data_IF_980916295428
#
_entry.id   IF_980916295428
#
_cell.length_a   1.000
_cell.length_b   1.000
_cell.length_c   1.000
_cell.angle_alpha   90.00
_cell.angle_beta   90.00
_cell.angle_gamma   90.00
#
_symmetry.space_group_name_H-M   'P 1'
#
loop_
_entity.id
_entity.type
_entity.pdbx_description
1 polymer ?
#
# COMPACT_ATOMS: atom_id res chain seq x y z
N UNK A 1 -28.38 25.80 -17.44
CA UNK A 1 -26.75 25.53 -17.46
C UNK A 1 -26.78 24.34 -17.18
N UNK A 2 -26.79 23.20 -18.03
CA UNK A 2 -26.47 21.77 -18.25
C UNK A 2 -25.20 21.98 -17.43
N UNK A 3 -25.03 21.27 -16.36
CA UNK A 3 -24.05 20.96 -15.94
C UNK A 3 -22.67 19.51 -17.00
N UNK A 4 -22.18 19.73 -17.02
CA UNK A 4 -21.34 18.88 -17.36
C UNK A 4 -21.63 17.18 -17.02
N UNK A 5 -21.80 16.64 -17.55
CA UNK A 5 -21.66 14.73 -16.99
C UNK A 5 -20.31 14.76 -16.33
N UNK A 6 -19.35 15.06 -16.68
CA UNK A 6 -17.79 14.77 -16.54
C UNK A 6 -17.65 15.58 -15.17
N UNK A 7 -18.31 16.66 -14.85
CA UNK A 7 -18.21 17.65 -13.37
C UNK A 7 -19.15 16.56 -12.52
N UNK A 8 -20.35 15.94 -13.06
CA UNK A 8 -20.69 15.27 -11.69
C UNK A 8 -20.25 14.09 -11.25
N UNK A 9 -19.54 13.16 -12.29
CA UNK A 9 -18.89 11.87 -12.15
C UNK A 9 -17.62 12.36 -10.98
N UNK A 10 -16.95 13.39 -11.60
CA UNK A 10 -15.74 13.71 -10.40
C UNK A 10 -16.13 14.39 -9.13
N UNK A 11 -16.98 15.08 -8.91
CA UNK A 11 -17.77 14.93 -7.72
C UNK A 11 -18.23 14.02 -7.03
N UNK A 12 -18.93 13.21 -7.85
CA UNK A 12 -19.20 11.91 -6.66
C UNK A 12 -18.01 10.90 -6.89
N UNK A 13 -17.07 11.16 -7.61
CA UNK A 13 -16.16 10.51 -7.17
C UNK A 13 -15.00 10.75 -5.85
N UNK A 14 -14.86 12.11 -5.98
CA UNK A 14 -14.85 12.76 -4.63
C UNK A 14 -15.01 12.95 -3.09
N UNK A 15 -16.88 12.82 -3.04
CA UNK A 15 -17.23 12.95 -2.16
C UNK A 15 -17.33 10.91 -1.59
N UNK A 16 -17.45 10.22 -2.73
CA UNK A 16 -17.71 8.81 -2.74
C UNK A 16 -16.16 8.57 -1.76
N UNK A 17 -15.31 8.90 -2.07
CA UNK A 17 -13.91 8.84 -1.43
C UNK A 17 -14.36 8.78 -0.32
N UNK A 18 -14.09 10.25 0.06
CA UNK A 18 -14.62 10.66 1.63
C UNK A 18 -15.00 10.00 2.59
N UNK A 19 -16.61 9.66 1.69
CA UNK A 19 -17.39 8.72 2.27
C UNK A 19 -16.84 7.18 2.84
N UNK A 20 -16.58 6.70 2.07
CA UNK A 20 -15.46 5.37 2.23
C UNK A 20 -14.33 5.54 3.08
N UNK A 21 -13.91 6.48 2.90
CA UNK A 21 -12.51 6.59 3.86
C UNK A 21 -13.06 7.08 5.42
N UNK A 22 -14.09 7.11 5.71
CA UNK A 22 -14.71 7.94 7.24
C UNK A 22 -15.55 6.75 7.39
N UNK A 23 -16.24 5.90 6.28
CA UNK A 23 -17.12 5.12 6.91
C UNK A 23 -17.15 3.90 6.33
N UNK A 24 -15.83 3.29 6.02
CA UNK A 24 -15.42 1.90 4.65
C UNK A 24 -16.40 1.65 3.76
N UNK A 25 -16.37 0.22 3.09
CA UNK A 25 -17.22 0.07 2.14
C UNK A 25 -18.58 -0.10 2.35
N UNK A 26 -18.56 -1.41 4.00
CA UNK A 26 -20.23 -1.75 3.80
C UNK A 26 -20.68 -1.03 5.17
N UNK A 27 -20.57 0.21 5.45
CA UNK A 27 -21.36 0.95 5.85
C UNK A 27 -21.52 2.86 4.95
N UNK A 28 -20.69 2.86 4.53
CA UNK A 28 -21.43 3.68 3.50
C UNK A 28 -22.08 3.69 2.62
N UNK A 29 -22.86 5.30 2.27
CA UNK A 29 -24.15 5.03 1.78
C UNK A 29 -24.51 5.99 0.59
N UNK A 30 -24.44 5.18 -0.25
CA UNK A 30 -25.01 5.68 -1.57
C UNK A 30 -26.26 6.96 -1.38
N UNK A 31 -26.84 7.02 -0.78
CA UNK A 31 -27.91 8.38 -0.20
C UNK A 31 -27.36 9.71 0.11
N UNK A 32 -26.20 9.28 1.26
CA UNK A 32 -25.45 10.24 1.70
C UNK A 32 -24.72 10.80 0.50
N UNK A 33 -23.67 10.60 -0.13
CA UNK A 33 -22.94 10.54 -1.06
C UNK A 33 -23.92 11.80 -2.22
N UNK A 34 -25.02 10.78 -2.59
CA UNK A 34 -25.83 11.73 -3.47
C UNK A 34 -26.24 13.08 -2.95
N UNK A 35 -26.91 12.77 -1.89
CA UNK A 35 -27.36 14.22 -0.99
C UNK A 35 -25.94 15.25 -1.29
N UNK A 36 -24.92 14.88 -0.78
CA UNK A 36 -23.57 15.59 -0.75
C UNK A 36 -23.03 16.33 -1.96
N UNK A 37 -23.50 15.14 -3.11
CA UNK A 37 -22.97 15.60 -4.16
C UNK A 37 -24.03 16.75 -5.05
N UNK A 38 -25.60 16.71 -4.30
CA UNK A 38 -26.63 17.79 -4.75
C UNK A 38 -27.06 17.08 -5.75
N UNK A 39 -27.22 15.71 -5.69
CA UNK A 39 -28.26 15.03 -7.33
C UNK A 39 -28.66 13.82 -6.53
N UNK A 40 -29.74 13.19 -7.05
CA UNK A 40 -30.73 12.00 -6.94
C UNK A 40 -29.56 10.62 -6.82
N UNK A 41 -30.18 9.98 -6.11
CA UNK A 41 -29.59 8.75 -5.62
C UNK A 41 -29.65 7.40 -7.46
N UNK A 42 -30.78 8.16 -8.39
CA UNK A 42 -30.60 7.51 -9.48
C UNK A 42 -29.12 8.41 -10.62
N UNK A 43 -29.05 9.84 -10.34
CA UNK A 43 -28.30 10.13 -11.23
C UNK A 43 -26.53 9.04 -10.97
N UNK A 44 -26.26 8.60 -9.74
CA UNK A 44 -25.23 7.90 -9.27
C UNK A 44 -25.58 6.67 -10.00
N UNK A 45 -26.40 5.94 -10.10
CA UNK A 45 -26.88 5.08 -11.08
C UNK A 45 -26.98 4.92 -11.94
N UNK A 46 -26.89 5.82 -12.64
CA UNK A 46 -26.44 6.61 -13.79
C UNK A 46 -25.27 6.35 -14.65
N UNK A 47 -24.41 6.29 -13.50
CA UNK A 47 -22.90 6.32 -14.05
C UNK A 47 -22.08 5.43 -13.26
N UNK A 48 -22.28 4.56 -12.44
CA UNK A 48 -21.97 2.96 -12.07
C UNK A 48 -23.60 2.03 -11.39
N UNK A 49 -23.35 1.35 -12.03
CA UNK A 49 -24.13 0.17 -12.06
C UNK A 49 -24.49 -0.59 -10.45
N UNK A 50 -23.53 -0.05 -9.49
CA UNK A 50 -23.55 -0.50 -8.53
C UNK A 50 -22.77 -0.28 -7.41
N UNK A 51 -22.35 -0.06 -5.80
CA UNK A 51 -21.79 0.20 -4.75
C UNK A 51 -20.40 -0.08 -4.93
N UNK A 52 -20.56 -1.11 -5.51
CA UNK A 52 -18.79 -2.05 -5.59
C UNK A 52 -18.33 -1.54 -7.06
N UNK A 53 -18.92 -1.23 -8.10
CA UNK A 53 -18.38 -0.18 -9.24
C UNK A 53 -18.26 1.06 -8.91
N UNK A 54 -19.21 1.25 -8.57
CA UNK A 54 -18.75 2.58 -7.55
C UNK A 54 -17.60 2.81 -6.92
N UNK A 55 -17.38 1.85 -5.93
CA UNK A 55 -16.00 1.42 -5.14
C UNK A 55 -14.99 1.60 -5.39
N UNK A 56 -14.83 0.27 -7.36
CA UNK A 56 -14.03 0.29 -7.86
C UNK A 56 -13.84 1.42 -8.49
N UNK A 57 -14.62 2.09 -9.34
CA UNK A 57 -13.93 3.07 -9.91
C UNK A 57 -13.34 4.91 -8.83
N UNK A 58 -13.48 4.22 -7.94
CA UNK A 58 -12.49 5.41 -7.05
C UNK A 58 -10.97 4.73 -6.94
N UNK A 59 -10.90 3.64 -6.88
CA UNK A 59 -9.74 3.04 -6.08
C UNK A 59 -8.62 2.13 -7.30
N UNK A 60 -9.43 1.43 -8.48
CA UNK A 60 -8.87 0.47 -9.17
C UNK A 60 -7.38 0.85 -9.89
N UNK A 61 -7.49 2.32 -10.28
CA UNK A 61 -6.09 3.20 -11.01
C UNK A 61 -4.79 2.76 -9.68
N UNK A 62 -5.23 3.91 -8.95
CA UNK A 62 -4.15 3.22 -7.14
C UNK A 62 -4.22 1.82 -6.93
N UNK A 63 -5.08 1.36 -7.07
CA UNK A 63 -5.00 -0.49 -6.63
C UNK A 63 -3.75 -1.17 -7.82
N UNK A 64 -4.27 -0.61 -9.34
CA UNK A 64 -2.85 -1.39 -10.17
C UNK A 64 -1.63 -0.61 -9.53
N UNK A 65 -2.02 0.65 -10.12
CA UNK A 65 -0.60 1.43 -9.55
C UNK A 65 0.17 1.01 -8.85
N UNK A 66 -0.05 1.06 -7.67
CA UNK A 66 0.72 0.62 -6.54
C UNK A 66 1.07 -0.85 -6.06
N UNK A 67 0.55 -1.91 -7.01
CA UNK A 67 0.65 -3.32 -7.35
C UNK A 67 1.74 -3.49 -7.91
N UNK A 68 1.96 -2.28 -9.22
CA UNK A 68 2.70 -2.18 -9.94
C UNK A 68 4.49 -1.71 -9.61
N UNK A 69 4.52 -0.62 -8.67
CA UNK A 69 5.69 0.10 -8.31
C UNK A 69 5.78 -1.03 -6.86
N UNK A 70 5.31 -1.62 -6.46
CA UNK A 70 5.81 -2.29 -5.25
C UNK A 70 7.03 -3.89 -6.08
N UNK A 71 6.21 -4.40 -7.54
CA UNK A 71 6.95 -5.10 -8.07
C UNK A 71 8.09 -4.90 -8.46
N UNK A 72 8.08 -3.42 -8.98
CA UNK A 72 9.49 -3.01 -9.72
C UNK A 72 10.01 -2.53 -8.65
N UNK A 73 9.60 -2.10 -7.37
CA UNK A 73 10.30 -2.14 -6.46
C UNK A 73 11.03 -3.67 -5.57
N UNK A 74 10.17 -4.48 -5.88
CA UNK A 74 10.88 -5.98 -5.80
C UNK A 74 12.15 -6.06 -6.41
N UNK A 75 12.11 -5.82 -8.05
CA UNK A 75 12.36 -6.53 -9.08
C UNK A 75 13.87 -5.40 -8.84
N UNK A 76 14.04 -4.42 -8.63
CA UNK A 76 15.05 -3.29 -8.61
C UNK A 76 16.18 -3.71 -6.86
N UNK A 77 15.59 -4.36 -6.26
CA UNK A 77 16.17 -4.43 -4.90
C UNK A 77 16.78 -5.88 -5.23
N UNK A 78 16.28 -7.08 -5.81
CA UNK A 78 16.90 -7.96 -6.40
C UNK A 78 18.24 -7.57 -7.48
N UNK A 79 17.68 -6.41 -8.37
CA UNK A 79 18.71 -6.38 -9.48
C UNK A 79 19.76 -5.59 -9.21
N UNK A 80 19.60 -4.75 -8.10
CA UNK A 80 20.69 -3.90 -7.62
C UNK A 80 20.39 -2.91 -8.28
N UNK A 81 19.37 -2.24 -9.30
CA UNK A 81 19.15 -1.36 -10.45
C UNK A 81 19.17 0.21 -9.76
N UNK A 82 18.73 0.12 -8.50
CA UNK A 82 18.58 1.21 -8.11
C UNK A 82 19.02 1.29 -6.63
N UNK A 83 19.09 2.31 -5.95
CA UNK A 83 19.74 2.06 -4.32
C UNK A 83 18.42 2.01 -3.52
N UNK A 84 18.28 1.66 -2.31
CA UNK A 84 17.36 1.33 -1.74
C UNK A 84 16.41 2.71 -1.16
N UNK A 85 17.29 3.35 -1.04
CA UNK A 85 16.65 4.96 -0.62
C UNK A 85 16.10 5.72 -2.13
N UNK A 86 16.93 5.19 -2.91
CA UNK A 86 15.97 5.98 -4.13
C UNK A 86 14.47 5.24 -4.17
N UNK A 87 14.23 3.62 -4.04
CA UNK A 87 13.23 2.85 -4.01
C UNK A 87 12.45 3.37 -3.25
N UNK A 88 12.86 3.12 -1.71
CA UNK A 88 11.53 3.88 -0.43
C UNK A 88 10.92 5.17 -1.02
N UNK A 89 11.99 6.02 -1.52
CA UNK A 89 11.18 7.46 -1.83
C UNK A 89 10.09 7.36 -2.94
N UNK A 90 10.35 6.61 -4.19
CA UNK A 90 9.54 6.35 -5.07
C UNK A 90 8.35 5.96 -4.48
N UNK A 91 8.35 4.51 -3.54
CA UNK A 91 7.30 4.34 -2.89
C UNK A 91 6.54 5.57 -2.25
N UNK A 92 6.98 6.03 -1.08
CA UNK A 92 6.87 6.95 -0.28
C UNK A 92 5.88 8.33 -1.24
N UNK A 93 6.66 8.79 -2.01
CA UNK A 93 5.69 9.62 -2.82
C UNK A 93 4.59 9.44 -3.41
N UNK A 94 4.42 7.85 -4.08
CA UNK A 94 3.38 7.42 -4.51
C UNK A 94 2.29 7.41 -3.47
N UNK A 95 2.33 6.71 -2.08
CA UNK A 95 1.62 6.48 -1.10
C UNK A 95 1.26 7.80 -0.59
N UNK A 96 2.19 8.74 -0.73
CA UNK A 96 1.39 10.16 -0.18
C UNK A 96 0.71 11.04 -0.83
N UNK A 97 0.83 10.90 -2.26
CA UNK A 97 0.17 11.10 -3.66
C UNK A 97 -1.07 10.63 -3.65
N UNK A 98 -1.65 9.55 -3.02
CA UNK A 98 -2.50 8.84 -2.76
C UNK A 98 -3.08 8.44 -1.37
N UNK A 99 -2.68 8.95 -0.66
CA UNK A 99 -2.74 8.75 0.98
C UNK A 99 -4.34 8.38 1.30
N UNK A 100 -5.38 8.86 0.67
CA UNK A 100 -6.97 8.48 0.96
C UNK A 100 -7.04 7.32 0.24
N UNK A 101 -6.84 6.93 -0.86
CA UNK A 101 -7.04 6.10 -1.68
C UNK A 101 -6.06 4.28 -1.10
N UNK A 102 -5.60 4.58 -0.57
CA UNK A 102 -4.18 3.50 0.27
C UNK A 102 -4.70 3.10 1.24
N UNK A 103 -5.06 3.99 2.23
CA UNK A 103 -5.77 3.82 3.08
C UNK A 103 -7.04 3.02 2.61
N UNK A 104 -8.33 3.49 2.38
CA UNK A 104 -9.14 2.61 2.06
C UNK A 104 -8.87 1.34 1.75
N UNK A 105 -8.36 1.70 0.86
CA UNK A 105 -7.65 0.05 0.11
C UNK A 105 -6.91 -0.85 1.19
N UNK A 106 -6.69 -0.58 2.38
CA UNK A 106 -5.58 -1.15 3.44
C UNK A 106 -6.91 -1.37 4.67
N UNK A 107 -7.74 -0.45 4.92
CA UNK A 107 -8.59 -0.54 5.76
C UNK A 107 -9.75 -0.43 5.80
N UNK A 108 -10.18 -0.44 5.16
CA UNK A 108 -11.70 0.04 4.50
C UNK A 108 -12.36 -0.63 3.32
N UNK A 109 -11.80 -1.80 2.88
CA UNK A 109 -12.21 -2.62 1.69
C UNK A 109 -13.04 -3.59 2.36
N UNK A 110 -13.31 -4.22 3.62
CA UNK A 110 -14.07 -5.27 4.26
C UNK A 110 -15.20 -5.50 3.18
N UNK A 111 -15.35 -6.70 2.43
CA UNK A 111 -16.21 -7.26 1.88
C UNK A 111 -16.55 -7.12 0.29
N UNK A 112 -15.73 -6.55 -0.23
CA UNK A 112 -15.09 -6.14 -1.90
C UNK A 112 -13.87 -7.30 -2.28
N UNK A 113 -13.74 -7.09 -3.85
CA UNK A 113 -12.37 -7.46 -4.47
C UNK A 113 -11.48 -6.97 -3.71
N UNK A 114 -11.03 -6.10 -2.90
CA UNK A 114 -10.02 -5.43 -2.53
C UNK A 114 -9.67 -5.82 -0.60
N UNK A 115 -10.70 -6.50 0.09
CA UNK A 115 -10.41 -7.14 0.94
C UNK A 115 -9.18 -7.72 1.56
N UNK A 116 -8.39 -8.43 0.30
CA UNK A 116 -7.15 -8.83 0.66
C UNK A 116 -6.37 -8.38 -0.09
N UNK A 117 -6.09 -6.95 -0.37
CA UNK A 117 -5.23 -6.38 -1.18
C UNK A 117 -4.01 -6.15 -0.06
N UNK A 118 -3.91 -5.93 1.36
CA UNK A 118 -3.14 -5.95 1.73
C UNK A 118 -2.09 -6.79 1.95
N UNK A 119 -2.53 -7.96 2.31
CA UNK A 119 -2.03 -9.54 2.48
C UNK A 119 -1.25 -9.40 1.01
N UNK A 120 -2.13 -9.27 -0.25
CA UNK A 120 -1.44 -9.49 -1.47
C UNK A 120 -0.11 -9.03 -1.34
N UNK A 121 -0.06 -7.74 -0.92
CA UNK A 121 1.09 -6.70 -0.91
C UNK A 121 1.94 -7.50 -0.23
N UNK A 122 1.50 -7.82 1.01
CA UNK A 122 2.93 -8.43 1.62
C UNK A 122 3.58 -9.27 1.09
N UNK A 123 2.68 -10.42 0.30
CA UNK A 123 3.23 -11.43 -0.10
C UNK A 123 4.21 -11.19 -1.50
N UNK A 124 4.30 -10.22 -2.00
CA UNK A 124 4.97 -9.66 -3.22
C UNK A 124 6.64 -9.17 -2.28
N UNK A 125 6.29 -8.57 -1.31
CA UNK A 125 7.48 -8.15 -0.89
C UNK A 125 8.46 -9.40 0.12
N UNK A 126 7.40 -9.76 1.14
CA UNK A 126 7.97 -11.42 1.48
C UNK A 126 8.65 -12.20 0.32
N UNK A 127 7.87 -12.29 -0.85
CA UNK A 127 9.27 -13.27 -1.90
C UNK A 127 9.94 -12.51 -2.10
N UNK A 128 10.19 -11.52 -2.49
CA UNK A 128 11.70 -10.35 -2.80
C UNK A 128 12.74 -10.58 -1.78
N UNK A 129 12.19 -10.15 -0.15
CA UNK A 129 13.18 -10.25 0.54
C UNK A 129 13.73 -11.32 1.38
N UNK A 130 12.82 -12.92 0.72
CA UNK A 130 13.00 -14.41 0.92
C UNK A 130 14.63 -14.75 -0.20
N UNK A 131 14.28 -13.82 -1.52
CA UNK A 131 15.70 -13.99 -2.16
C UNK A 131 16.68 -13.14 -1.50
N UNK A 132 16.61 -12.38 -1.23
CA UNK A 132 17.93 -11.68 -0.35
C UNK A 132 17.97 -12.46 1.05
N UNK A 133 17.43 -12.96 2.00
CA UNK A 133 17.51 -14.03 2.85
C UNK A 133 18.43 -15.13 2.21
N UNK A 134 17.93 -15.66 1.23
CA UNK A 134 19.29 -16.73 0.75
C UNK A 134 20.06 -16.40 0.35
N UNK A 135 20.41 -15.14 -0.65
CA UNK A 135 21.51 -14.58 -0.37
C UNK A 135 22.69 -14.39 0.78
N UNK A 136 22.07 -14.43 1.65
CA UNK A 136 22.85 -13.56 2.85
C UNK A 136 22.87 -15.11 3.23
N UNK A 137 22.81 -16.06 2.98
CA UNK A 137 23.15 -18.06 3.33
C UNK A 137 22.43 -18.33 4.17
N UNK A 138 20.72 -17.45 4.41
CA UNK A 138 19.68 -17.47 5.27
C UNK A 138 19.18 -19.66 4.55
N UNK A 139 18.83 -20.23 5.77
CA UNK A 139 17.92 -21.53 5.40
C UNK A 139 16.75 -21.69 5.77
N UNK A 140 15.80 -22.46 4.63
CA UNK A 140 14.66 -22.26 4.35
C UNK A 140 14.03 -22.65 5.84
N UNK A 141 14.31 -23.62 6.69
CA UNK A 141 13.60 -23.56 7.93
C UNK A 141 13.68 -22.66 8.85
N UNK A 142 14.12 -21.62 8.66
CA UNK A 142 14.11 -20.22 9.43
C UNK A 142 13.77 -18.79 8.71
N UNK A 143 13.11 -19.47 7.55
CA UNK A 143 12.39 -18.09 6.62
C UNK A 143 11.68 -17.90 6.76
N UNK A 144 10.65 -18.29 8.23
CA UNK A 144 9.82 -17.26 8.98
C UNK A 144 10.33 -16.00 9.47
N UNK A 145 11.54 -15.45 9.53
CA UNK A 145 11.93 -14.35 9.97
C UNK A 145 11.84 -13.67 9.20
N UNK A 146 11.51 -13.76 7.67
CA UNK A 146 11.67 -12.71 6.58
C UNK A 146 10.19 -12.49 7.00
N UNK A 147 9.10 -12.92 6.79
CA UNK A 147 7.94 -12.40 7.19
C UNK A 147 8.08 -11.71 8.58
N UNK A 148 8.65 -11.47 9.74
CA UNK A 148 8.39 -10.49 10.38
C UNK A 148 9.55 -9.43 10.11
N UNK A 149 10.24 -9.27 9.65
CA UNK A 149 11.00 -8.33 9.12
C UNK A 149 10.31 -7.56 8.31
N UNK A 150 9.37 -7.82 7.12
CA UNK A 150 9.11 -7.27 5.82
C UNK A 150 7.78 -6.85 6.74
N UNK A 151 6.77 -7.54 7.53
CA UNK A 151 5.89 -6.90 8.43
C UNK A 151 6.07 -5.61 9.44
N UNK A 152 7.24 -5.67 9.73
CA UNK A 152 8.09 -4.61 10.66
C UNK A 152 8.39 -3.27 9.70
N UNK A 153 8.57 -3.41 8.46
CA UNK A 153 9.19 -2.56 7.48
C UNK A 153 7.34 -1.58 7.10
N UNK A 154 6.83 -2.70 6.64
CA UNK A 154 5.68 -1.75 6.39
C UNK A 154 4.20 -1.08 7.29
N UNK A 155 4.65 -1.80 8.69
CA UNK A 155 4.35 -0.92 9.28
C UNK A 155 4.70 0.73 9.66
N UNK A 156 6.17 0.48 9.75
CA UNK A 156 6.99 2.14 9.13
C UNK A 156 5.95 2.57 8.00
N UNK A 157 6.41 2.44 6.98
CA UNK A 157 5.02 3.21 5.94
C UNK A 157 3.86 3.04 6.65
N UNK A 158 2.71 2.41 7.08
CA UNK A 158 1.85 2.38 8.00
C UNK A 158 1.57 3.65 8.70
N UNK A 159 2.70 3.77 9.76
CA UNK A 159 2.76 4.92 10.99
C UNK A 159 2.87 6.16 10.11
N UNK A 160 3.28 6.38 8.94
CA UNK A 160 3.85 7.38 8.29
C UNK A 160 2.54 7.57 7.16
N UNK A 161 1.62 7.40 7.18
CA UNK A 161 0.18 7.15 6.16
C UNK A 161 -0.51 7.79 7.12
N UNK A 162 -0.58 7.63 8.44
CA UNK A 162 -1.92 7.57 9.72
C UNK A 162 -1.08 9.35 10.63
N UNK A 163 0.09 9.11 10.49
CA UNK A 163 0.62 10.80 11.11
C UNK A 163 0.47 11.26 10.25
N UNK A 164 0.30 13.00 10.79
CA UNK A 164 -0.07 14.43 10.70
C UNK A 164 1.60 14.50 9.84
N UNK A 165 1.97 13.91 8.99
CA UNK A 165 3.41 14.64 8.02
C UNK A 165 2.84 15.42 7.26
N UNK A 166 4.32 16.11 6.53
CA UNK A 166 4.18 16.79 5.12
C UNK A 166 4.94 15.36 4.79
N UNK A 167 4.78 15.54 2.79
CA UNK A 167 5.48 14.92 2.35
C UNK A 167 7.12 15.05 2.28
N UNK A 168 8.04 16.20 2.82
CA UNK A 168 9.05 16.15 2.89
C UNK A 168 9.84 14.99 4.20
N UNK A 169 8.69 15.95 5.15
CA UNK A 169 9.17 14.64 6.48
C UNK A 169 8.67 13.30 6.36
N UNK A 170 8.01 13.01 5.51
CA UNK A 170 7.69 11.51 5.33
C UNK A 170 8.88 10.53 4.28
N UNK A 171 9.22 11.47 3.52
CA UNK A 171 10.21 11.45 2.52
C UNK A 171 11.64 10.89 3.74
N UNK A 172 11.89 12.15 4.10
CA UNK A 172 13.39 11.74 4.96
C UNK A 172 13.20 11.05 5.70
N UNK A 173 11.90 10.80 6.78
CA UNK A 173 11.73 9.61 7.77
C UNK A 173 12.15 8.16 7.48
N UNK A 174 11.66 7.76 5.86
CA UNK A 174 11.46 6.71 4.90
C UNK A 174 13.08 6.72 4.77
N UNK A 175 13.81 7.85 4.20
CA UNK A 175 15.36 7.51 4.13
C UNK A 175 16.51 6.96 5.47
N UNK A 176 15.69 7.68 6.46
CA UNK A 176 16.27 7.24 8.08
C UNK A 176 15.68 5.47 8.13
N UNK A 177 14.87 5.08 7.90
CA UNK A 177 13.89 3.98 8.08
C UNK A 177 14.61 2.67 7.03
N UNK A 178 14.74 3.17 6.19
CA UNK A 178 15.77 2.31 4.88
C UNK A 178 17.16 2.17 5.26
N UNK A 179 17.69 3.47 5.86
CA UNK A 179 19.00 2.90 6.33
C UNK A 179 19.21 2.07 7.70
N UNK A 180 18.05 2.09 8.73
CA UNK A 180 18.14 1.32 9.65
C UNK A 180 17.56 0.19 9.14
N UNK A 181 16.85 -0.06 8.22
CA UNK A 181 16.37 -1.61 7.79
C UNK A 181 17.53 -2.34 7.18
N UNK A 182 17.91 -1.41 6.35
CA UNK A 182 19.54 -2.45 5.67
C UNK A 182 20.53 -2.65 6.50
N UNK A 183 21.18 -1.64 7.17
CA UNK A 183 22.23 -1.94 8.19
C UNK A 183 21.55 -2.89 8.99
N UNK A 184 20.63 -3.00 9.83
CA UNK A 184 19.67 -3.96 10.43
C UNK A 184 19.98 -5.52 10.29
N UNK A 185 19.02 -5.35 8.60
CA UNK A 185 19.21 -6.70 7.60
C UNK A 185 20.20 -7.33 7.70
N UNK A 186 21.19 -6.69 7.25
CA UNK A 186 22.94 -7.28 7.15
C UNK A 186 23.67 -7.93 8.34
N UNK A 187 23.23 -6.87 9.76
CA UNK A 187 24.11 -7.40 11.11
C UNK A 187 23.21 -8.37 11.25
N UNK A 188 21.79 -8.37 11.14
CA UNK A 188 20.89 -9.81 11.47
C UNK A 188 21.77 -11.32 10.54
N UNK A 189 21.68 -10.83 9.55
CA UNK A 189 22.02 -11.93 8.88
C UNK A 189 23.64 -12.84 9.15
N UNK A 190 24.77 -11.29 9.80
CA UNK A 190 26.12 -11.72 9.92
C UNK A 190 26.14 -12.46 11.14
N UNK A 191 25.44 -12.10 11.78
CA UNK A 191 24.68 -12.39 13.69
C UNK A 191 24.11 -14.21 13.75
N UNK A 192 23.57 -14.15 12.29
CA UNK A 192 22.95 -15.50 12.18
C UNK A 192 23.29 -16.58 12.06
N UNK A 193 24.57 -16.66 10.62
CA UNK A 193 25.38 -16.68 9.91
C UNK A 193 26.79 -17.57 11.34
N UNK A 194 26.63 -16.32 12.11
CA UNK A 194 27.64 -16.87 13.37
C UNK A 194 26.73 -17.35 14.25
N UNK A 195 25.97 -17.99 14.40
CA UNK A 195 25.52 -18.82 15.53
C UNK A 195 25.26 -19.87 14.75
N UNK A 196 25.54 -20.45 13.48
CA UNK A 196 25.28 -21.45 13.09
C UNK A 196 26.37 -22.61 11.78
N UNK A 197 27.86 -21.18 11.84
CA UNK A 197 29.19 -21.59 11.82
C UNK A 197 29.77 -22.66 12.21
N UNK A 198 29.09 -23.72 12.48
CA UNK A 198 29.96 -25.22 13.33
C UNK A 198 28.39 -26.11 13.38
N UNK A 199 26.91 -26.05 12.96
CA UNK A 199 26.01 -27.05 12.89
C UNK A 199 25.97 -27.30 11.61
N UNK A 200 27.38 -28.58 11.51
CA UNK A 200 27.16 -29.08 10.56
C UNK A 200 25.96 -30.10 10.44
N UNK A 201 25.01 -30.21 10.10
CA UNK A 201 23.71 -31.22 9.94
C UNK A 201 24.50 -32.26 8.39
#
# INVERSE_FOLDING_TARGET
MYEDKNDVKQRLIEIGRKEFLEHGYLKASMRNISAAANVTTGAIYFFFHNKEDFFRAILEETAIAWKKHLQEYAESEISGTKSSAENDRELITFLFSHKEEVRILFEKAEGTIYEEYREELCVILENAFLEFYRCYGGREKDSDIVKIVVRMRLQGYYELLHGDYTMEQAIKYTELLAFYGDSGFVGMMKQYNDMFRGSVD
#
